data_IF_184639174239
#
_entry.id   IF_184639174239
#
_cell.length_a   1.000
_cell.length_b   1.000
_cell.length_c   1.000
_cell.angle_alpha   90.00
_cell.angle_beta   90.00
_cell.angle_gamma   90.00
#
_symmetry.space_group_name_H-M   'P 1'
#
loop_
_entity.id
_entity.type
_entity.pdbx_description
1 polymer ?
#
# COMPACT_ATOMS: atom_id res chain seq x y z
N UNK A 1 18.94 6.63 -23.26
CA UNK A 1 18.53 6.54 -22.14
C UNK A 1 17.60 4.84 -21.75
N UNK A 2 17.30 4.46 -22.61
CA UNK A 2 16.87 3.23 -22.96
C UNK A 2 17.65 1.96 -22.45
N UNK A 3 18.96 1.91 -23.15
CA UNK A 3 19.93 1.21 -22.59
C UNK A 3 20.70 1.64 -21.66
N UNK A 4 20.66 2.03 -21.03
CA UNK A 4 21.43 2.77 -19.86
C UNK A 4 20.59 2.90 -18.87
N UNK A 5 19.16 2.78 -18.80
CA UNK A 5 18.28 2.50 -17.41
C UNK A 5 18.81 0.92 -16.92
N UNK A 6 18.53 0.07 -17.50
CA UNK A 6 18.85 -1.80 -17.09
C UNK A 6 19.96 -1.55 -16.53
N UNK A 7 21.14 -0.86 -16.29
CA UNK A 7 22.55 -0.93 -15.89
C UNK A 7 22.01 -0.38 -14.66
N UNK A 8 21.72 1.13 -14.98
CA UNK A 8 21.49 2.21 -13.42
C UNK A 8 20.98 1.40 -12.50
N UNK A 9 19.74 0.77 -13.17
CA UNK A 9 18.55 -0.05 -12.26
C UNK A 9 19.37 -1.16 -11.25
N UNK A 10 20.67 -1.89 -12.04
CA UNK A 10 21.23 -3.04 -10.92
C UNK A 10 22.44 -2.16 -10.55
N UNK A 11 23.25 -1.01 -10.86
CA UNK A 11 23.64 -0.84 -9.88
C UNK A 11 23.23 0.20 -8.70
N UNK A 12 21.76 0.73 -9.18
CA UNK A 12 20.93 1.51 -7.70
C UNK A 12 20.35 0.20 -7.07
N UNK A 13 20.00 -0.39 -7.82
CA UNK A 13 18.98 -1.50 -6.28
C UNK A 13 20.42 -2.36 -5.74
N UNK A 14 21.91 -2.78 -6.25
CA UNK A 14 22.99 -3.28 -5.41
C UNK A 14 23.20 -2.43 -4.42
N UNK A 15 23.70 -1.26 -4.81
CA UNK A 15 24.13 -0.07 -3.97
C UNK A 15 22.96 0.20 -2.78
N UNK A 16 21.49 -0.19 -2.82
CA UNK A 16 20.64 -0.05 -2.02
C UNK A 16 20.52 -1.05 -1.14
N UNK A 17 20.82 -2.34 -1.42
CA UNK A 17 20.49 -3.33 -0.83
C UNK A 17 21.49 -4.03 0.12
N UNK A 18 23.03 -3.60 -0.42
CA UNK A 18 24.10 -3.68 -0.22
C UNK A 18 24.11 -2.44 1.55
N UNK A 19 23.75 -1.61 0.95
CA UNK A 19 23.77 -0.57 1.77
C UNK A 19 22.71 -0.62 3.52
N UNK A 20 21.59 -1.40 3.06
CA UNK A 20 20.73 -1.92 3.35
C UNK A 20 21.03 -3.46 4.65
N UNK A 21 22.06 -3.80 3.96
CA UNK A 21 22.54 -5.19 4.36
C UNK A 21 23.61 -4.81 5.36
N UNK A 22 24.59 -4.03 4.64
CA UNK A 22 26.00 -4.01 5.68
C UNK A 22 25.27 -2.43 7.06
N UNK A 23 24.22 -2.18 6.92
CA UNK A 23 23.88 -1.35 8.16
C UNK A 23 23.64 -2.47 9.22
N UNK A 24 23.24 -1.99 10.37
CA UNK A 24 23.34 -2.67 11.75
C UNK A 24 21.64 -2.68 12.03
N UNK A 25 21.48 -3.89 11.86
CA UNK A 25 19.51 -3.78 12.46
C UNK A 25 19.39 -2.78 13.23
N UNK A 26 18.03 -2.29 13.03
CA UNK A 26 16.99 -1.36 14.16
C UNK A 26 17.02 -2.33 15.28
N UNK A 27 16.97 -1.51 16.35
CA UNK A 27 16.87 -2.02 18.08
C UNK A 27 15.52 -2.99 18.36
N UNK A 28 15.43 -3.91 18.45
CA UNK A 28 14.44 -4.23 19.01
C UNK A 28 13.03 -3.99 19.66
N UNK A 29 13.57 -3.05 20.46
CA UNK A 29 12.65 -2.07 21.11
C UNK A 29 11.75 -1.23 20.26
N UNK A 30 12.54 -0.89 18.92
CA UNK A 30 12.01 0.29 18.24
C UNK A 30 11.26 -0.30 16.94
N UNK A 31 11.48 -1.94 16.95
CA UNK A 31 10.60 -3.06 15.84
C UNK A 31 9.41 -3.39 16.34
N UNK A 32 9.52 -4.46 17.69
CA UNK A 32 8.27 -4.27 18.44
C UNK A 32 6.84 -3.04 18.81
N UNK A 33 7.80 -1.88 18.97
CA UNK A 33 6.76 -1.10 19.02
C UNK A 33 6.30 -0.43 17.94
N UNK A 34 7.35 -0.44 16.42
CA UNK A 34 6.47 -0.46 15.30
C UNK A 34 5.35 -1.31 14.63
N UNK A 35 5.98 -2.56 14.97
CA UNK A 35 4.76 -3.89 15.08
C UNK A 35 3.35 -3.59 15.82
N UNK A 36 3.59 -3.39 16.78
CA UNK A 36 2.65 -3.31 17.43
C UNK A 36 1.90 -1.80 16.93
N UNK A 37 2.31 -0.64 16.55
CA UNK A 37 1.64 0.62 16.54
C UNK A 37 0.60 0.25 15.51
N UNK A 38 1.63 0.08 13.79
CA UNK A 38 0.84 -0.68 12.86
C UNK A 38 0.55 -1.49 12.41
N UNK A 39 0.50 -2.77 13.22
CA UNK A 39 0.33 -4.40 12.64
C UNK A 39 -0.02 -4.29 11.60
N UNK A 40 1.50 -4.54 11.16
CA UNK A 40 1.39 -4.79 9.14
C UNK A 40 1.14 -6.25 9.64
N UNK A 41 0.80 -6.70 7.99
CA UNK A 41 0.27 -7.79 7.45
C UNK A 41 1.83 -8.25 6.09
N UNK A 42 1.80 -9.82 6.55
CA UNK A 42 3.18 -10.10 5.28
C UNK A 42 4.51 -10.71 6.39
N UNK A 43 5.32 -10.59 5.65
CA UNK A 43 6.63 -11.31 5.83
C UNK A 43 7.15 -10.99 7.59
N UNK A 44 6.84 -10.38 8.61
CA UNK A 44 7.06 -9.81 10.13
C UNK A 44 7.32 -11.15 10.58
N UNK A 45 7.40 -12.26 10.46
CA UNK A 45 7.35 -13.48 11.48
C UNK A 45 8.22 -13.48 12.53
N UNK A 46 9.56 -12.84 12.50
CA UNK A 46 10.62 -12.75 13.59
C UNK A 46 10.02 -11.87 14.63
N UNK A 47 9.68 -10.86 14.51
CA UNK A 47 9.17 -9.48 14.88
C UNK A 47 7.99 -10.04 15.44
N UNK A 48 7.26 -10.77 15.05
CA UNK A 48 5.84 -10.71 15.49
C UNK A 48 5.90 -11.61 16.32
N UNK A 49 6.88 -13.01 16.17
CA UNK A 49 6.78 -14.11 17.43
C UNK A 49 7.46 -13.36 18.36
N UNK A 50 8.67 -12.55 18.33
CA UNK A 50 8.96 -11.52 19.48
C UNK A 50 8.01 -11.08 20.13
N UNK A 51 6.80 -10.41 19.74
CA UNK A 51 6.14 -9.44 20.40
C UNK A 51 4.52 -10.41 21.20
N UNK A 52 4.30 -11.72 20.54
CA UNK A 52 3.93 -12.25 20.81
C UNK A 52 4.04 -13.29 22.67
N UNK A 53 5.41 -13.08 22.50
CA UNK A 53 6.45 -13.61 23.83
C UNK A 53 5.95 -12.74 24.47
N UNK A 54 5.73 -11.74 24.41
CA UNK A 54 5.86 -10.63 25.53
C UNK A 54 4.38 -10.01 25.71
N UNK A 55 3.07 -10.23 24.83
CA UNK A 55 2.12 -9.63 24.61
C UNK A 55 1.23 -11.38 23.90
N UNK A 56 0.77 -11.92 24.65
CA UNK A 56 0.29 -13.03 24.03
C UNK A 56 -1.26 -12.77 23.64
N UNK A 57 -1.80 -11.41 24.51
CA UNK A 57 -3.18 -10.61 23.62
C UNK A 57 -3.28 -10.16 22.41
N UNK A 58 -1.90 -10.06 22.02
CA UNK A 58 -2.07 -9.64 20.50
C UNK A 58 -2.31 -9.73 19.87
N UNK A 59 -3.29 -9.55 18.65
CA UNK A 59 -3.98 -9.89 17.37
C UNK A 59 -3.21 -9.81 16.51
N UNK A 60 -2.72 -10.59 15.81
CA UNK A 60 -1.82 -9.94 14.21
C UNK A 60 -3.25 -9.95 13.14
N UNK A 61 -2.57 -8.79 12.71
CA UNK A 61 -3.39 -8.47 11.66
C UNK A 61 -3.80 -9.70 10.54
N UNK A 62 -4.61 -9.81 9.68
CA UNK A 62 -5.14 -10.85 8.79
C UNK A 62 -5.66 -10.57 7.94
N UNK A 63 -6.12 -8.80 7.73
CA UNK A 63 -6.81 -8.72 6.26
C UNK A 63 -6.00 -8.08 5.34
N UNK A 64 -4.98 -9.14 5.53
CA UNK A 64 -4.05 -8.61 4.11
C UNK A 64 -4.61 -8.53 2.67
N UNK A 65 -5.57 -9.68 2.51
CA UNK A 65 -6.25 -9.86 1.38
C UNK A 65 -7.38 -8.55 1.06
N UNK A 66 -8.48 -7.99 2.10
CA UNK A 66 -8.51 -6.97 2.00
C UNK A 66 -8.19 -5.71 1.79
N UNK A 67 -6.91 -5.30 2.81
CA UNK A 67 -6.10 -4.41 2.73
C UNK A 67 -5.09 -4.25 1.02
N UNK A 68 -4.96 -5.05 0.13
CA UNK A 68 -4.66 -5.35 -0.74
C UNK A 68 -5.48 -4.82 -2.02
N UNK A 69 -6.94 -5.25 -1.75
CA UNK A 69 -7.73 -5.37 -2.80
C UNK A 69 -8.31 -3.87 -2.69
N UNK A 70 -8.55 -3.10 -1.22
CA UNK A 70 -8.56 -1.68 -1.24
C UNK A 70 -7.67 -0.78 -1.77
N UNK A 71 -6.14 -1.37 -1.67
CA UNK A 71 -5.18 -0.73 -2.39
C UNK A 71 -5.24 -0.83 -4.08
N UNK A 72 -5.67 -1.42 -4.76
CA UNK A 72 -6.03 -2.37 -6.45
C UNK A 72 -6.85 -1.59 -6.51
N UNK A 73 -8.30 -0.93 -5.96
CA UNK A 73 -9.75 -0.56 -6.05
C UNK A 73 -8.83 1.12 -5.96
N UNK A 74 -8.09 1.45 -4.97
CA UNK A 74 -7.78 2.62 -5.22
C UNK A 74 -6.66 3.44 -6.02
N UNK A 75 -6.34 1.93 -6.62
CA UNK A 75 -5.32 2.78 -8.20
C UNK A 75 -6.22 2.89 -8.98
N UNK A 76 -7.10 2.35 -9.25
CA UNK A 76 -7.75 2.37 -10.03
C UNK A 76 -9.06 3.85 -10.20
N UNK A 77 -9.36 3.80 -9.00
CA UNK A 77 -9.58 5.01 -8.75
C UNK A 77 -8.73 6.56 -8.61
N UNK A 78 -7.86 6.50 -8.51
CA UNK A 78 -7.00 7.72 -8.81
C UNK A 78 -6.37 7.74 -10.09
N UNK A 79 -6.20 6.62 -11.10
CA UNK A 79 -6.17 6.45 -12.41
C UNK A 79 -7.56 7.38 -13.17
N UNK A 80 -8.82 7.07 -13.02
CA UNK A 80 -9.84 7.65 -13.13
C UNK A 80 -10.09 9.51 -12.64
N UNK A 81 -9.42 9.62 -11.84
CA UNK A 81 -9.00 11.27 -11.36
C UNK A 81 -8.45 11.87 -12.60
N UNK A 82 -7.29 11.17 -12.85
CA UNK A 82 -6.04 11.72 -13.91
C UNK A 82 -6.47 11.79 -15.40
N UNK A 83 -6.89 10.71 -16.04
CA UNK A 83 -7.73 10.86 -16.98
C UNK A 83 -8.83 11.18 -17.48
N UNK A 84 -9.50 10.86 -16.18
CA UNK A 84 -11.31 12.40 -16.85
C UNK A 84 -10.87 13.40 -17.26
N UNK A 85 -9.76 14.62 -17.03
CA UNK A 85 -10.02 15.59 -17.41
C UNK A 85 -9.21 15.25 -18.68
N UNK A 86 -7.95 14.66 -19.04
CA UNK A 86 -7.86 14.59 -20.53
C UNK A 86 -8.59 14.10 -21.37
N UNK A 87 -10.05 13.45 -21.32
CA UNK A 87 -10.85 12.70 -22.26
C UNK A 87 -11.81 14.24 -22.47
N UNK A 88 -12.05 14.85 -21.24
CA UNK A 88 -13.28 15.89 -21.20
C UNK A 88 -12.18 16.78 -22.29
N UNK A 89 -11.30 17.48 -22.08
CA UNK A 89 -10.34 18.38 -22.99
C UNK A 89 -10.37 17.77 -24.40
N UNK A 90 -10.76 16.30 -24.85
CA UNK A 90 -10.59 15.67 -25.84
C UNK A 90 -11.79 15.56 -26.22
N UNK A 91 -12.94 15.77 -25.67
CA UNK A 91 -14.45 16.05 -25.80
C UNK A 91 -15.28 14.79 -26.21
N UNK A 92 -14.69 13.72 -25.71
CA UNK A 92 -14.69 12.35 -25.84
C UNK A 92 -16.08 11.63 -24.56
N UNK A 93 -17.03 12.52 -24.73
CA UNK A 93 -17.96 12.59 -23.92
C UNK A 93 -18.58 11.05 -24.01
N UNK A 94 -18.58 10.53 -24.28
CA UNK A 94 -18.99 9.00 -23.87
C UNK A 94 -17.89 8.42 -22.78
N UNK A 95 -16.48 8.94 -23.13
CA UNK A 95 -15.50 7.99 -22.62
C UNK A 95 -15.78 8.59 -21.13
N UNK A 96 -15.37 10.34 -21.07
CA UNK A 96 -15.73 10.81 -19.58
C UNK A 96 -17.01 10.23 -18.79
N UNK A 97 -18.18 10.09 -19.01
CA UNK A 97 -19.31 9.53 -18.70
C UNK A 97 -19.29 8.04 -18.36
N UNK A 98 -18.33 7.16 -18.52
CA UNK A 98 -17.54 5.58 -18.63
C UNK A 98 -16.96 5.81 -17.24
N UNK A 99 -15.76 6.78 -17.13
CA UNK A 99 -14.67 6.73 -16.52
C UNK A 99 -15.38 7.70 -15.37
N UNK A 100 -16.25 8.65 -15.04
CA UNK A 100 -17.50 8.76 -14.14
C UNK A 100 -18.09 7.67 -13.28
N UNK A 101 -18.80 7.24 -14.37
CA UNK A 101 -19.16 6.24 -13.75
C UNK A 101 -18.07 5.04 -12.45
N UNK A 102 -17.25 4.85 -13.56
CA UNK A 102 -16.14 3.68 -12.92
C UNK A 102 -15.40 4.28 -11.69
N UNK A 103 -15.25 5.41 -11.66
CA UNK A 103 -15.10 6.71 -10.31
C UNK A 103 -16.08 6.80 -9.40
N UNK A 104 -16.74 6.75 -9.67
CA UNK A 104 -18.50 6.93 -8.81
C UNK A 104 -18.54 5.08 -8.01
N UNK A 105 -18.85 4.28 -8.84
CA UNK A 105 -18.12 2.70 -8.63
C UNK A 105 -17.57 2.36 -7.75
N UNK A 106 -16.31 2.57 -7.76
CA UNK A 106 -14.95 2.66 -6.80
C UNK A 106 -14.79 3.63 -5.75
N UNK A 107 -15.80 4.84 -5.56
CA UNK A 107 -16.11 5.63 -4.59
C UNK A 107 -16.60 4.89 -3.59
N UNK A 108 -17.97 4.14 -4.20
CA UNK A 108 -19.01 3.98 -3.45
C UNK A 108 -18.46 2.34 -2.92
N UNK A 109 -17.32 1.51 -3.42
CA UNK A 109 -17.02 0.48 -3.00
C UNK A 109 -15.54 0.59 -1.70
N UNK A 110 -14.78 1.79 -2.32
CA UNK A 110 -14.11 2.08 -1.08
C UNK A 110 -14.63 2.96 0.29
N UNK A 111 -16.08 3.48 -0.01
CA UNK A 111 -16.91 3.71 0.91
C UNK A 111 -16.92 2.90 2.11
N UNK A 112 -17.83 1.85 1.66
CA UNK A 112 -18.33 0.73 2.33
C UNK A 112 -16.93 -0.21 2.68
N UNK A 113 -15.83 -0.65 1.76
CA UNK A 113 -15.12 -1.61 2.44
C UNK A 113 -13.79 -1.23 2.62
N UNK A 114 -13.72 0.17 2.96
CA UNK A 114 -12.52 0.99 3.91
C UNK A 114 -12.74 1.95 4.32
N UNK A 115 -13.81 2.65 3.95
CA UNK A 115 -14.12 4.04 5.22
C UNK A 115 -14.62 3.49 6.53
N UNK A 116 -15.53 3.13 5.68
CA UNK A 116 -16.51 2.92 7.34
C UNK A 116 -15.88 1.50 7.66
N UNK A 117 -14.79 0.92 7.60
CA UNK A 117 -14.40 -0.36 8.45
C UNK A 117 -13.01 0.28 8.53
N UNK A 118 -12.68 1.71 8.89
CA UNK A 118 -11.48 1.85 9.71
C UNK A 118 -11.88 2.32 10.93
N UNK A 119 -11.37 1.31 11.98
CA UNK A 119 -11.66 1.99 13.61
C UNK A 119 -10.89 3.72 13.20
N UNK A 120 -11.75 3.83 14.06
CA UNK A 120 -11.80 5.29 14.91
C UNK A 120 -10.75 5.30 15.82
N UNK A 121 -9.75 6.15 15.63
CA UNK A 121 -9.20 6.62 16.16
C UNK A 121 -10.01 6.93 17.55
N UNK A 122 -9.29 6.59 19.01
CA UNK A 122 -9.84 6.74 20.11
C UNK A 122 -9.52 8.42 20.33
#
# INVERSE_FOLDING_TARGET
MIYTFPVLFVISLGGCLAGTLLTKPEDDAVLKKFYKTVNPWGWWGPVRDKVLAEDPSFAPNRSAARDLTNVAVGIVWQLTLVTMPIYLVLRQWGVVAGIFGLFAVCSVFMKFNWYDKLEKAP
#
